data_IF_615863641453
#
_entry.id   IF_615863641453
#
_cell.length_a   1.000
_cell.length_b   1.000
_cell.length_c   1.000
_cell.angle_alpha   90.00
_cell.angle_beta   90.00
_cell.angle_gamma   90.00
#
_symmetry.space_group_name_H-M   'P 1'
#
loop_
_entity.id
_entity.type
_entity.pdbx_description
1 polymer ?
#
# COMPACT_ATOMS: atom_id res chain seq x y z
N UNK A 1 -9.30 -27.76 6.27
CA UNK A 1 -10.43 -27.67 4.90
C UNK A 1 -10.21 -27.70 3.48
N UNK A 2 -10.66 -28.26 2.62
CA UNK A 2 -10.20 -28.52 1.53
C UNK A 2 -9.67 -26.59 0.69
N UNK A 3 -8.97 -26.63 0.12
CA UNK A 3 -9.22 -25.25 -0.50
C UNK A 3 -10.03 -25.61 -1.62
N UNK A 4 -10.59 -23.74 -1.21
CA UNK A 4 -11.85 -23.50 -1.79
C UNK A 4 -11.73 -23.46 -3.54
N UNK A 5 -12.42 -24.31 -4.34
CA UNK A 5 -12.12 -23.85 -5.87
C UNK A 5 -12.22 -22.91 -6.18
N UNK A 6 -11.53 -22.58 -7.11
CA UNK A 6 -11.39 -21.22 -7.66
C UNK A 6 -10.04 -20.12 -7.64
N UNK A 7 -9.28 -20.53 -6.92
CA UNK A 7 -7.37 -20.15 -7.23
C UNK A 7 -6.52 -21.51 -6.69
N UNK A 8 -5.93 -21.76 -8.16
CA UNK A 8 -4.89 -22.89 -8.00
C UNK A 8 -3.70 -22.41 -7.33
N UNK A 9 -3.08 -22.30 -6.32
CA UNK A 9 -2.02 -22.14 -5.91
C UNK A 9 -0.85 -23.09 -6.69
N UNK A 10 0.22 -22.52 -7.35
CA UNK A 10 1.19 -23.70 -7.49
C UNK A 10 1.76 -24.31 -7.16
N UNK A 11 2.34 -25.76 -7.10
CA UNK A 11 2.73 -26.14 -6.05
C UNK A 11 3.94 -25.73 -5.59
N UNK A 12 4.56 -24.55 -6.47
CA UNK A 12 6.16 -23.63 -5.72
C UNK A 12 5.48 -23.09 -4.78
N UNK A 13 4.08 -22.34 -4.95
CA UNK A 13 3.92 -21.06 -4.08
C UNK A 13 2.98 -22.10 -2.66
N UNK A 14 2.43 -23.29 -2.61
CA UNK A 14 2.35 -24.05 -1.63
C UNK A 14 3.65 -24.27 -0.90
N UNK A 15 4.28 -24.80 -1.76
CA UNK A 15 5.93 -25.16 -0.79
C UNK A 15 6.69 -24.02 -0.10
N UNK A 16 6.17 -22.85 -0.69
CA UNK A 16 6.69 -21.58 -0.26
C UNK A 16 5.93 -21.45 1.09
N UNK A 17 4.91 -21.31 1.19
CA UNK A 17 4.17 -20.59 2.06
C UNK A 17 4.23 -21.77 3.16
N UNK A 18 4.75 -23.15 2.97
CA UNK A 18 4.74 -24.11 4.01
C UNK A 18 5.91 -24.41 4.62
N UNK A 19 6.70 -23.74 3.98
CA UNK A 19 8.27 -23.43 4.19
C UNK A 19 8.76 -22.34 4.91
N UNK A 20 7.73 -21.17 4.76
CA UNK A 20 8.10 -19.87 5.35
C UNK A 20 7.35 -19.88 6.60
N UNK A 21 6.06 -20.65 6.53
CA UNK A 21 5.41 -21.00 7.97
C UNK A 21 6.14 -21.58 8.71
N UNK A 22 6.74 -22.95 8.35
CA UNK A 22 8.08 -23.90 9.00
C UNK A 22 8.96 -22.74 9.29
N UNK A 23 10.04 -21.92 9.10
CA UNK A 23 10.81 -21.21 9.59
C UNK A 23 10.61 -20.16 10.28
N UNK A 24 9.14 -19.45 10.16
CA UNK A 24 8.66 -18.72 11.20
C UNK A 24 8.57 -19.46 12.40
N UNK A 25 8.33 -20.98 12.85
CA UNK A 25 7.97 -20.90 14.12
C UNK A 25 8.84 -21.75 15.06
N UNK A 26 10.34 -21.94 13.97
CA UNK A 26 11.48 -22.11 14.85
C UNK A 26 12.50 -21.15 14.93
N UNK A 27 11.71 -19.87 14.44
CA UNK A 27 12.80 -18.60 15.02
C UNK A 27 13.36 -18.34 14.05
N UNK A 28 13.73 -18.63 12.56
CA UNK A 28 14.84 -18.89 11.89
C UNK A 28 13.98 -17.81 11.09
N UNK A 29 13.72 -16.87 10.85
CA UNK A 29 12.77 -15.68 9.77
C UNK A 29 14.55 -15.07 9.37
N UNK A 30 15.39 -14.67 10.23
CA UNK A 30 16.80 -14.27 9.98
C UNK A 30 17.80 -14.76 9.12
N UNK A 31 17.72 -16.47 9.01
CA UNK A 31 18.38 -16.91 8.87
C UNK A 31 18.09 -18.08 7.43
N UNK A 32 16.60 -18.47 7.05
CA UNK A 32 16.43 -19.68 6.51
C UNK A 32 15.08 -19.09 6.17
N UNK A 33 14.87 -18.41 5.71
CA UNK A 33 13.96 -17.78 4.63
C UNK A 33 14.17 -18.79 2.87
N UNK A 34 13.37 -19.44 2.62
CA UNK A 34 13.47 -20.19 0.98
C UNK A 34 13.71 -18.80 0.12
N UNK A 35 14.47 -19.25 -1.12
CA UNK A 35 14.82 -18.31 -1.40
C UNK A 35 13.58 -18.00 -2.79
N UNK A 36 12.78 -17.20 -1.84
CA UNK A 36 11.35 -16.03 -2.87
C UNK A 36 11.83 -15.67 -3.68
N UNK A 37 13.28 -14.84 -4.41
CA UNK A 37 13.84 -14.76 -5.15
C UNK A 37 13.93 -15.10 -6.59
N UNK A 38 13.22 -16.71 -6.73
CA UNK A 38 13.45 -17.93 -7.53
C UNK A 38 11.79 -17.54 -8.38
N UNK A 39 10.84 -17.43 -6.94
CA UNK A 39 9.68 -17.59 -7.24
C UNK A 39 9.17 -15.99 -8.48
N UNK A 40 8.27 -16.90 -9.41
CA UNK A 40 7.21 -15.88 -10.23
C UNK A 40 6.88 -14.69 -9.58
N UNK A 41 6.34 -13.80 -9.84
CA UNK A 41 5.73 -12.74 -9.83
C UNK A 41 4.90 -12.64 -9.52
N UNK A 42 3.89 -13.92 -9.99
CA UNK A 42 2.49 -14.19 -9.55
C UNK A 42 2.14 -15.19 -8.58
N UNK A 43 3.21 -16.40 -8.41
CA UNK A 43 3.12 -17.08 -7.06
C UNK A 43 3.86 -16.39 -6.21
N UNK A 44 4.68 -15.48 -6.23
CA UNK A 44 4.31 -14.45 -4.74
C UNK A 44 3.34 -13.41 -4.66
N UNK A 45 2.65 -13.31 -5.60
CA UNK A 45 1.43 -12.64 -5.42
C UNK A 45 0.59 -13.48 -4.84
N UNK A 46 0.30 -14.57 -5.06
CA UNK A 46 -0.64 -15.70 -4.79
C UNK A 46 -0.36 -16.18 -3.11
N UNK A 47 1.35 -16.21 -3.08
CA UNK A 47 1.96 -16.99 -1.19
C UNK A 47 1.25 -15.40 -0.51
N UNK A 48 1.29 -13.66 -1.24
CA UNK A 48 1.18 -12.94 -0.29
C UNK A 48 -0.36 -13.00 0.45
N UNK A 49 -1.13 -13.36 -0.67
CA UNK A 49 -3.02 -13.23 -0.71
C UNK A 49 -3.43 -15.00 0.10
N UNK A 50 -2.42 -15.97 -0.03
CA UNK A 50 -2.79 -16.91 0.72
C UNK A 50 -1.94 -16.89 1.89
N UNK A 51 -1.15 -16.19 2.86
CA UNK A 51 -0.61 -15.73 3.91
C UNK A 51 -1.33 -14.84 4.62
N UNK A 52 -2.15 -13.33 4.14
CA UNK A 52 -3.36 -12.86 4.71
C UNK A 52 -4.55 -13.51 4.42
N UNK A 53 -4.85 -14.71 3.85
CA UNK A 53 -6.01 -15.58 4.29
C UNK A 53 -5.90 -16.11 5.08
N UNK A 54 -4.48 -16.37 5.91
CA UNK A 54 -4.36 -17.53 6.59
C UNK A 54 -4.22 -16.71 7.93
N UNK A 55 -4.27 -15.16 8.28
CA UNK A 55 -3.86 -14.04 9.09
C UNK A 55 -2.32 -14.51 9.60
N UNK A 56 -1.43 -14.68 8.87
CA UNK A 56 -0.09 -14.58 9.00
C UNK A 56 0.76 -13.68 7.95
N UNK A 57 0.26 -12.36 9.00
CA UNK A 57 0.36 -10.99 8.68
C UNK A 57 1.79 -10.68 8.32
N UNK A 58 2.57 -10.89 9.63
CA UNK A 58 4.09 -10.78 9.61
C UNK A 58 4.77 -11.34 8.44
N UNK A 59 4.32 -12.35 8.35
CA UNK A 59 5.30 -13.26 6.93
C UNK A 59 4.85 -12.60 5.75
N UNK A 60 3.33 -12.32 5.24
CA UNK A 60 3.02 -11.46 4.44
C UNK A 60 3.92 -10.37 3.87
N UNK A 61 3.93 -9.24 5.26
CA UNK A 61 5.01 -8.34 4.85
C UNK A 61 5.98 -8.65 4.32
N UNK A 62 6.87 -9.59 4.98
CA UNK A 62 8.09 -10.09 4.54
C UNK A 62 8.32 -10.71 2.97
N UNK A 63 6.91 -11.26 2.77
CA UNK A 63 6.99 -11.90 0.94
C UNK A 63 6.47 -10.57 0.16
N UNK A 64 5.52 -9.45 0.85
CA UNK A 64 5.80 -8.27 -0.16
C UNK A 64 7.30 -7.48 -0.31
N UNK A 65 7.58 -7.52 0.77
CA UNK A 65 9.10 -6.98 0.95
C UNK A 65 10.05 -7.43 -0.47
N UNK A 66 9.85 -8.64 -0.79
CA UNK A 66 10.49 -9.21 -1.59
C UNK A 66 9.72 -8.89 -3.25
N UNK A 67 8.70 -9.36 -3.19
CA UNK A 67 7.87 -8.26 -4.11
C UNK A 67 8.01 -7.01 -4.81
N UNK A 68 8.53 -6.24 -4.10
CA UNK A 68 8.63 -5.31 -4.14
C UNK A 68 10.00 -4.55 -4.68
N UNK A 69 10.88 -5.46 -4.08
CA UNK A 69 12.48 -5.48 -4.32
C UNK A 69 12.60 -5.93 -5.86
N UNK A 70 12.09 -7.23 -6.43
CA UNK A 70 11.98 -8.07 -7.70
C UNK A 70 11.23 -7.23 -9.09
N UNK A 71 10.39 -6.93 -8.05
CA UNK A 71 9.09 -6.71 -9.65
C UNK A 71 8.55 -5.09 -8.93
N UNK A 72 9.00 -4.18 -9.01
CA UNK A 72 8.85 -2.75 -8.97
C UNK A 72 7.34 -2.58 -10.30
N UNK A 73 6.92 -1.12 -10.10
CA UNK A 73 6.44 -0.59 -8.68
C UNK A 73 5.43 -1.46 -8.05
N UNK A 74 5.23 -0.90 -6.87
CA UNK A 74 4.37 -1.20 -5.41
C UNK A 74 2.93 -1.26 -6.10
N UNK A 75 2.05 -2.66 -5.74
CA UNK A 75 1.37 -2.80 -5.95
C UNK A 75 0.01 -1.80 -4.43
N UNK A 76 -0.30 -0.81 -4.69
CA UNK A 76 -1.06 0.13 -3.62
C UNK A 76 -2.09 -0.86 -3.24
N UNK A 77 -2.76 -1.18 -4.18
CA UNK A 77 -4.07 -1.98 -3.66
C UNK A 77 -3.37 -3.54 -2.89
N UNK A 78 -2.86 -4.41 -3.27
CA UNK A 78 -1.88 -5.28 -2.42
C UNK A 78 -1.21 -4.86 -0.68
N UNK A 79 -0.62 -3.48 -1.37
CA UNK A 79 -0.60 -2.76 -0.13
C UNK A 79 -1.40 -2.66 1.06
N UNK A 80 -2.59 -2.14 1.16
CA UNK A 80 -3.94 -1.96 1.40
C UNK A 80 -4.55 -2.78 2.05
N UNK A 81 -4.09 -4.07 1.58
CA UNK A 81 -4.53 -5.41 1.92
C UNK A 81 -3.82 -6.07 2.84
N UNK A 82 -2.40 -6.18 2.43
CA UNK A 82 -1.16 -6.07 3.68
C UNK A 82 -1.89 -5.41 5.39
N UNK A 83 -1.86 -3.92 4.85
CA UNK A 83 -2.54 -3.26 5.84
C UNK A 83 -3.70 -3.21 7.04
N UNK A 84 -4.89 -3.65 5.99
CA UNK A 84 -5.90 -3.96 6.59
C UNK A 84 -6.05 -5.33 7.60
N UNK A 85 -5.25 -6.05 6.98
CA UNK A 85 -4.59 -7.32 7.41
C UNK A 85 -3.64 -7.12 8.99
N UNK A 86 -2.86 -6.75 8.69
CA UNK A 86 -2.13 -5.57 10.48
C UNK A 86 -3.05 -5.28 11.19
N UNK A 87 -3.86 -4.55 10.48
CA UNK A 87 -4.84 -3.19 11.26
C UNK A 87 -6.00 -4.40 12.26
N UNK A 88 -6.62 -5.14 11.56
CA UNK A 88 -7.17 -6.72 12.09
C UNK A 88 -6.63 -7.60 13.08
N UNK A 89 -5.41 -7.72 13.18
CA UNK A 89 -4.29 -8.34 13.80
C UNK A 89 -3.81 -7.46 15.03
N UNK A 90 -4.10 -6.29 15.23
CA UNK A 90 -3.42 -5.35 16.28
C UNK A 90 -1.75 -5.35 15.59
N UNK A 91 -1.31 -5.47 14.42
CA UNK A 91 0.11 -4.98 14.37
C UNK A 91 0.54 -3.85 13.73
N UNK A 92 0.45 -2.73 14.94
CA UNK A 92 0.58 -1.67 14.57
C UNK A 92 1.86 -0.90 14.08
N UNK A 93 2.46 -1.40 14.61
CA UNK A 93 4.02 -0.91 14.32
C UNK A 93 4.57 -1.68 12.91
N UNK A 94 3.38 -2.89 12.44
CA UNK A 94 4.32 -3.51 11.28
C UNK A 94 3.51 -2.28 10.26
N UNK A 95 2.59 -1.78 10.11
CA UNK A 95 2.37 -0.73 9.42
C UNK A 95 3.20 0.36 9.39
N UNK A 96 3.21 0.75 10.16
CA UNK A 96 3.97 2.06 10.34
C UNK A 96 5.49 1.68 9.72
N UNK A 97 6.39 0.58 9.76
CA UNK A 97 7.33 -0.11 9.33
C UNK A 97 7.30 0.29 7.67
N UNK A 98 6.00 -0.94 7.51
CA UNK A 98 5.57 -1.00 5.96
C UNK A 98 5.31 0.36 4.86
N UNK A 99 4.96 1.39 5.76
CA UNK A 99 4.90 2.43 5.39
C UNK A 99 5.55 3.61 4.91
N UNK A 100 6.99 3.25 6.01
CA UNK A 100 8.07 3.96 6.41
C UNK A 100 9.09 3.98 5.49
N UNK A 101 8.93 2.03 4.82
CA UNK A 101 9.71 1.81 3.30
C UNK A 101 9.30 2.35 2.17
N UNK A 102 8.46 2.86 2.08
CA UNK A 102 7.40 3.36 0.74
C UNK A 102 8.33 4.73 0.86
N UNK A 103 8.99 5.19 1.38
CA UNK A 103 10.10 6.29 0.87
C UNK A 103 11.02 6.10 -0.21
N UNK A 104 11.17 6.81 -0.79
CA UNK A 104 12.06 6.64 -2.02
C UNK A 104 11.61 5.73 -3.17
N UNK A 105 10.85 5.12 -2.73
CA UNK A 105 9.99 4.19 -4.23
C UNK A 105 9.76 5.42 -4.99
N UNK A 106 10.32 5.25 -6.24
CA UNK A 106 9.49 6.46 -7.42
C UNK A 106 8.36 5.35 -7.74
N UNK A 107 7.11 6.27 -8.50
CA UNK A 107 6.46 5.47 -9.42
C UNK A 107 5.38 4.83 -8.53
N UNK A 108 4.34 4.52 -8.87
CA UNK A 108 3.16 3.83 -8.77
C UNK A 108 2.27 3.96 -7.93
N UNK A 109 2.27 5.67 -7.78
CA UNK A 109 1.26 6.23 -6.84
C UNK A 109 0.15 6.88 -7.89
N UNK A 110 0.35 6.78 -8.70
CA UNK A 110 -0.58 7.77 -10.09
C UNK A 110 -1.86 7.12 -10.46
N UNK A 111 -1.95 5.36 -9.42
CA UNK A 111 -3.49 5.47 -9.41
C UNK A 111 -3.99 5.72 -8.35
N UNK A 112 -4.94 6.58 -8.50
CA UNK A 112 -5.76 7.54 -7.07
C UNK A 112 -6.62 6.66 -6.76
N UNK A 113 -7.40 5.40 -6.98
CA UNK A 113 -8.26 4.54 -6.60
C UNK A 113 -7.04 3.65 -5.99
N UNK A 114 -6.18 2.94 -6.29
CA UNK A 114 -5.15 2.34 -5.39
C UNK A 114 -4.79 3.11 -4.60
N UNK A 115 -4.35 4.45 -4.70
CA UNK A 115 -3.95 5.43 -3.39
C UNK A 115 -4.57 5.50 -2.81
N UNK A 116 -6.33 6.15 -2.79
CA UNK A 116 -7.15 6.21 -1.58
C UNK A 116 -7.82 4.66 -1.10
N UNK A 117 -7.18 3.61 -1.96
CA UNK A 117 -7.79 2.45 -0.81
C UNK A 117 -6.65 2.63 0.03
N UNK A 118 -5.13 2.64 0.27
CA UNK A 118 -4.34 2.67 0.79
C UNK A 118 -4.31 3.73 2.01
N UNK A 119 -4.46 4.66 1.58
CA UNK A 119 -5.08 6.18 2.16
C UNK A 119 -5.98 5.66 3.52
N UNK A 120 -7.12 5.00 3.11
CA UNK A 120 -8.20 4.79 4.11
C UNK A 120 -7.92 3.81 4.87
N UNK A 121 -7.15 2.86 4.47
CA UNK A 121 -6.75 1.69 5.42
C UNK A 121 -5.74 2.26 6.50
N UNK A 122 -4.38 2.59 6.32
CA UNK A 122 -4.15 3.71 7.16
C UNK A 122 -4.91 4.24 7.97
N UNK A 123 -5.54 5.02 7.53
CA UNK A 123 -6.74 5.73 8.44
C UNK A 123 -7.43 5.22 9.09
N UNK A 124 -7.91 4.08 8.80
CA UNK A 124 -8.81 2.95 9.59
C UNK A 124 -8.02 2.47 10.78
N UNK A 125 -6.86 1.80 10.23
CA UNK A 125 -5.83 1.53 11.43
C UNK A 125 -5.48 2.83 12.64
N UNK A 126 -5.78 4.12 12.51
CA UNK A 126 -5.60 5.39 13.20
C UNK A 126 -4.55 4.99 13.82
N UNK A 127 -3.45 4.90 12.03
CA UNK A 127 -2.22 5.00 12.17
C UNK A 127 -1.07 6.48 11.44
N UNK A 128 -1.75 7.41 12.40
CA UNK A 128 -1.39 9.17 12.16
C UNK A 128 -0.03 9.32 11.68
N UNK A 129 0.88 8.52 12.23
CA UNK A 129 2.52 8.86 11.70
C UNK A 129 2.30 8.39 9.77
N UNK A 130 2.09 7.70 9.90
CA UNK A 130 2.11 6.41 8.61
C UNK A 130 1.07 7.80 7.82
N UNK A 131 -0.23 7.92 8.29
CA UNK A 131 -1.24 8.76 7.39
C UNK A 131 -0.26 10.29 6.94
N UNK A 132 0.33 10.71 7.76
CA UNK A 132 1.28 11.78 7.54
C UNK A 132 2.13 11.78 6.62
N UNK A 133 3.01 10.76 6.77
CA UNK A 133 3.82 10.18 6.19
C UNK A 133 3.26 9.77 4.63
N UNK A 134 1.93 9.38 4.01
CA UNK A 134 2.00 9.15 2.94
C UNK A 134 1.54 10.79 1.89
N UNK A 135 0.76 11.51 2.97
CA UNK A 135 0.71 12.68 2.40
C UNK A 135 2.10 13.51 2.17
N UNK A 136 3.06 13.73 3.05
CA UNK A 136 4.52 13.98 2.55
C UNK A 136 5.18 13.53 0.83
N UNK A 137 4.82 12.31 1.13
CA UNK A 137 5.37 11.57 -0.10
C UNK A 137 4.45 11.84 -1.29
N UNK A 138 3.20 12.56 -1.18
CA UNK A 138 2.47 12.73 -2.61
C UNK A 138 2.97 14.22 -2.72
N UNK A 139 2.69 14.92 -2.03
CA UNK A 139 3.83 16.58 -1.78
C UNK A 139 4.64 16.18 -2.42
N UNK A 140 5.67 15.70 -2.13
CA UNK A 140 6.88 15.53 -3.01
C UNK A 140 7.24 15.08 -3.64
N UNK A 141 6.16 14.11 -4.07
CA UNK A 141 5.99 13.59 -5.60
C UNK A 141 5.50 14.52 -6.67
N UNK A 142 4.60 15.59 -6.21
CA UNK A 142 4.33 17.14 -6.72
C UNK A 142 2.74 16.76 -7.54
N UNK A 143 2.20 16.26 -5.89
CA UNK A 143 0.63 16.09 -6.17
C UNK A 143 0.25 17.30 -6.34
N UNK A 144 -1.23 18.05 -6.72
CA UNK A 144 -1.42 19.02 -7.13
C UNK A 144 -0.67 20.20 -7.66
N UNK A 145 0.42 19.63 -8.69
CA UNK A 145 0.83 20.27 -9.77
C UNK A 145 0.35 19.49 -11.01
N UNK A 146 0.94 20.18 -12.14
CA UNK A 146 0.61 20.11 -13.43
C UNK A 146 0.91 18.77 -14.37
N UNK A 147 2.15 18.01 -13.57
CA UNK A 147 2.51 16.74 -14.01
C UNK A 147 1.45 15.56 -13.16
N UNK A 148 1.09 16.28 -11.74
CA UNK A 148 -0.05 15.29 -10.85
C UNK A 148 -1.06 15.74 -10.43
N UNK A 149 -2.24 16.01 -10.96
CA UNK A 149 -3.26 16.65 -10.87
C UNK A 149 -4.08 15.88 -9.96
N UNK A 150 -4.13 16.64 -8.46
CA UNK A 150 -5.16 16.52 -7.54
C UNK A 150 -6.67 15.91 -7.87
N UNK A 151 -6.78 14.17 -7.74
CA UNK A 151 -7.77 13.79 -7.60
C UNK A 151 -8.65 14.42 -6.60
N UNK A 152 -10.00 14.26 -6.60
CA UNK A 152 -11.57 15.19 -5.99
C UNK A 152 -11.10 14.23 -4.78
N UNK A 153 -11.53 13.17 -5.60
CA UNK A 153 -11.91 11.83 -3.84
C UNK A 153 -10.84 11.54 -3.57
N UNK A 154 -9.52 11.55 -3.72
CA UNK A 154 -8.66 10.95 -3.12
C UNK A 154 -7.95 12.16 -1.99
N UNK A 155 -8.35 13.40 -2.54
CA UNK A 155 -8.38 14.86 -1.15
C UNK A 155 -9.39 14.74 -0.73
N UNK A 156 -10.57 14.48 -0.60
CA UNK A 156 -11.50 14.34 0.02
C UNK A 156 -11.25 13.50 1.33
N UNK A 157 -10.81 12.18 1.20
CA UNK A 157 -10.27 11.31 1.33
C UNK A 157 -9.47 11.69 2.89
N UNK A 158 -8.26 12.21 1.81
CA UNK A 158 -7.23 12.25 3.12
C UNK A 158 -7.74 13.35 3.48
N UNK A 159 -7.97 14.44 3.80
CA UNK A 159 -8.39 15.70 3.87
C UNK A 159 -9.42 15.41 5.47
N UNK A 160 -10.45 14.62 5.36
CA UNK A 160 -11.07 14.10 6.12
C UNK A 160 -10.53 12.97 6.94
N UNK A 161 -9.98 11.81 6.92
CA UNK A 161 -8.95 11.21 7.61
C UNK A 161 -7.93 11.92 8.57
N UNK A 162 -7.69 12.88 8.14
CA UNK A 162 -6.15 13.77 8.67
C UNK A 162 -6.82 14.68 10.11
N UNK A 163 -8.04 15.26 9.33
CA UNK A 163 -8.72 15.73 10.35
C UNK A 163 -9.45 14.98 11.49
N UNK A 164 -10.07 13.97 11.81
CA UNK A 164 -9.86 12.99 12.28
C UNK A 164 -8.87 12.30 13.09
N UNK A 165 -8.22 12.71 12.60
CA UNK A 165 -6.31 12.16 13.39
C UNK A 165 -6.16 13.45 14.26
N UNK A 166 -6.73 14.74 13.91
CA UNK A 166 -6.25 15.66 14.34
C UNK A 166 -4.99 16.61 13.91
N UNK A 167 -5.22 16.29 12.70
CA UNK A 167 -4.30 16.67 12.22
C UNK A 167 -4.79 17.98 10.87
N UNK A 168 -5.25 19.10 11.71
CA UNK A 168 -5.94 20.42 10.93
C UNK A 168 -5.72 20.85 10.02
N UNK A 169 -4.32 21.12 10.55
CA UNK A 169 -3.82 22.31 9.41
C UNK A 169 -2.90 21.42 8.58
N UNK A 170 -2.92 19.96 8.07
CA UNK A 170 -2.60 19.09 6.87
C UNK A 170 -3.53 19.10 6.68
N UNK A 171 -4.96 18.57 6.87
CA UNK A 171 -6.16 18.69 6.23
C UNK A 171 -6.37 19.60 5.76
N UNK A 172 -5.94 21.20 5.63
CA UNK A 172 -6.49 22.19 5.26
C UNK A 172 -5.67 22.42 4.00
N UNK A 173 -4.53 22.40 4.14
CA UNK A 173 -3.48 21.99 3.86
C UNK A 173 -3.81 21.31 1.91
N UNK A 174 -3.99 20.10 1.81
CA UNK A 174 -4.76 19.44 0.90
C UNK A 174 -5.94 20.22 0.37
N UNK A 175 -6.75 20.14 1.04
CA UNK A 175 -7.86 21.25 0.69
C UNK A 175 -8.06 22.55 -0.37
N UNK A 176 -6.70 22.88 0.21
CA UNK A 176 -6.27 24.02 -0.69
C UNK A 176 -5.69 23.02 -1.97
N UNK A 177 -4.70 22.30 -1.66
CA UNK A 177 -3.78 22.01 -3.06
C UNK A 177 -4.96 21.44 -4.10
N UNK A 178 -6.00 20.96 -3.77
CA UNK A 178 -7.00 20.44 -4.49
C UNK A 178 -7.71 21.65 -5.59
N UNK A 179 -8.21 22.23 -4.43
CA UNK A 179 -8.42 24.47 -5.31
C UNK A 179 -8.12 24.38 -6.22
N UNK A 180 -6.72 24.80 -6.05
CA UNK A 180 -5.66 25.02 -6.56
C UNK A 180 -5.51 24.13 -8.32
N UNK A 181 -5.44 23.02 -7.52
CA UNK A 181 -5.22 22.15 -8.94
C UNK A 181 -6.60 21.97 -10.07
N UNK A 182 -7.47 22.28 -9.51
CA UNK A 182 -8.87 22.09 -10.10
C UNK A 182 -8.62 23.57 -10.66
N UNK A 183 -8.20 24.66 -10.02
CA UNK A 183 -8.03 26.43 -10.90
C UNK A 183 -7.65 26.16 -12.19
N UNK A 184 -5.94 25.70 -12.15
CA UNK A 184 -5.14 25.14 -13.15
C UNK A 184 -5.60 24.56 -14.68
N UNK A 185 -6.29 23.72 -13.90
CA UNK A 185 -6.84 22.75 -14.59
C UNK A 185 -7.93 23.25 -15.83
N UNK A 186 -8.81 23.91 -15.29
CA UNK A 186 -9.81 25.03 -15.93
C UNK A 186 -9.27 25.90 -16.66
N UNK A 187 -7.95 26.64 -16.29
CA UNK A 187 -7.51 27.31 -17.09
C UNK A 187 -6.27 26.90 -18.60
N UNK A 188 -5.69 26.21 -17.92
CA UNK A 188 -5.20 25.18 -19.08
C UNK A 188 -5.38 24.71 -19.89
N UNK A 189 -6.69 24.06 -19.87
CA UNK A 189 -7.69 22.98 -20.94
C UNK A 189 -8.39 23.75 -21.53
N UNK A 190 -8.71 25.25 -22.00
CA UNK A 190 -9.89 25.73 -22.68
C UNK A 190 -9.32 25.66 -24.31
N UNK A 191 -8.79 25.25 -24.71
CA UNK A 191 -8.56 25.18 -26.36
C UNK A 191 -7.72 23.48 -26.77
N UNK A 192 -8.89 22.86 -26.44
CA UNK A 192 -8.93 21.52 -27.57
C UNK A 192 -10.33 21.00 -27.56
N UNK A 193 -11.71 22.03 -28.00
CA UNK A 193 -12.67 22.10 -28.18
C UNK A 193 -13.17 23.06 -29.03
N UNK A 194 -12.69 22.70 -30.60
CA UNK A 194 -13.33 23.30 -31.71
C UNK A 194 -12.65 22.48 -33.22
#
# INVERSE_FOLDING_TARGET
GPLLKGRILSSEAIQSIQSLKRANRTGSLSLSLPPLRRLLKADLLAVVRELLRQDHCTLAVHVLSTLRSEYPPLDLTLCADVVNALARNGEREEIDRLIGEMEGIEGGYENDKALAKLIRAVMGAERRESAVRIYAMMREGGWGSESWEADEYVAEVLSKGLRRLGEEELAAQVASTQRYSSFIALIVKPKLAL
#
